data_IF_334276063178
#
_entry.id   IF_334276063178
#
_cell.length_a   1.000
_cell.length_b   1.000
_cell.length_c   1.000
_cell.angle_alpha   90.00
_cell.angle_beta   90.00
_cell.angle_gamma   90.00
#
_symmetry.space_group_name_H-M   'P 1'
#
loop_
_entity.id
_entity.type
_entity.pdbx_description
1 polymer ?
2 non-polymer ?
3 water ?
#
# COMPACT_ATOMS: atom_id res chain seq x y z
N UNK A 1 -15.71 9.33 2.01
CA UNK A 1 -15.42 9.97 3.33
C UNK A 1 -13.93 10.00 3.69
N UNK A 2 -13.14 9.13 3.05
CA UNK A 2 -11.69 9.10 3.28
C UNK A 2 -11.07 10.37 2.69
N UNK A 3 -10.26 11.08 3.47
CA UNK A 3 -9.62 12.34 3.02
C UNK A 3 -8.22 12.46 3.63
N UNK A 4 -7.44 13.36 3.06
CA UNK A 4 -6.07 13.56 3.50
C UNK A 4 -5.71 15.03 3.37
N UNK A 5 -4.69 15.45 4.10
CA UNK A 5 -4.24 16.84 4.12
C UNK A 5 -2.77 16.90 3.71
N UNK A 6 -2.45 17.81 2.80
CA UNK A 6 -1.07 18.06 2.40
C UNK A 6 -0.72 19.53 2.65
N UNK A 7 0.36 19.77 3.40
CA UNK A 7 0.91 21.11 3.53
C UNK A 7 2.32 21.14 2.94
N UNK A 8 2.55 22.08 2.03
CA UNK A 8 3.87 22.25 1.41
C UNK A 8 4.87 22.92 2.38
N UNK A 9 5.97 22.23 2.67
CA UNK A 9 7.04 22.81 3.51
C UNK A 9 7.88 23.81 2.71
N UNK A 10 7.89 23.64 1.40
CA UNK A 10 8.62 24.50 0.48
C UNK A 10 7.90 24.53 -0.86
N UNK A 11 8.31 25.44 -1.73
CA UNK A 11 7.82 25.46 -3.10
C UNK A 11 8.18 24.16 -3.79
N UNK A 12 7.39 23.79 -4.80
CA UNK A 12 7.71 22.62 -5.62
C UNK A 12 6.96 21.36 -5.25
N UNK A 13 5.95 21.46 -4.40
CA UNK A 13 5.15 20.27 -4.06
C UNK A 13 4.10 20.08 -5.16
N UNK A 14 3.89 18.83 -5.59
CA UNK A 14 2.77 18.47 -6.46
C UNK A 14 1.96 17.31 -5.88
N UNK A 15 0.64 17.36 -6.05
CA UNK A 15 -0.25 16.29 -5.65
C UNK A 15 -0.91 15.79 -6.93
N UNK A 16 -0.62 14.52 -7.29
CA UNK A 16 -1.23 13.90 -8.47
C UNK A 16 -2.41 13.03 -8.07
N UNK A 17 -3.53 13.24 -8.77
CA UNK A 17 -4.70 12.37 -8.63
C UNK A 17 -4.62 11.25 -9.65
N UNK A 18 -4.84 10.02 -9.18
CA UNK A 18 -4.77 8.82 -10.00
C UNK A 18 -6.18 8.28 -10.23
N UNK A 19 -6.48 7.95 -11.48
CA UNK A 19 -7.82 7.56 -11.89
C UNK A 19 -8.27 6.24 -11.26
N UNK A 20 -9.49 6.25 -10.76
CA UNK A 20 -10.16 5.03 -10.32
C UNK A 20 -10.61 4.26 -11.54
N UNK A 21 -10.44 2.93 -11.49
CA UNK A 21 -10.93 2.05 -12.53
C UNK A 21 -9.85 1.08 -13.03
N UNK A 22 -10.15 0.46 -14.15
CA UNK A 22 -9.25 -0.50 -14.79
C UNK A 22 -7.92 0.16 -15.13
N UNK A 23 -8.00 1.40 -15.60
CA UNK A 23 -6.79 2.14 -15.97
C UNK A 23 -6.30 3.05 -14.85
N UNK A 24 -4.99 3.23 -14.80
CA UNK A 24 -4.36 4.07 -13.77
C UNK A 24 -3.48 5.11 -14.48
N UNK A 25 -3.94 6.36 -14.47
CA UNK A 25 -3.18 7.48 -15.00
C UNK A 25 -3.40 8.69 -14.11
N UNK A 26 -2.52 9.69 -14.23
CA UNK A 26 -2.70 10.95 -13.51
C UNK A 26 -3.68 11.83 -14.27
N UNK A 27 -4.80 12.14 -13.64
CA UNK A 27 -5.81 12.98 -14.29
C UNK A 27 -5.74 14.46 -13.89
N UNK A 28 -4.98 14.76 -12.83
CA UNK A 28 -4.79 16.10 -12.35
C UNK A 28 -3.50 16.18 -11.55
N UNK A 29 -2.80 17.29 -11.70
CA UNK A 29 -1.67 17.66 -10.83
C UNK A 29 -1.97 19.02 -10.22
N UNK A 30 -1.93 19.11 -8.89
CA UNK A 30 -2.11 20.37 -8.19
C UNK A 30 -0.76 20.74 -7.60
N UNK A 31 -0.29 21.94 -7.94
CA UNK A 31 0.97 22.45 -7.38
C UNK A 31 0.71 23.19 -6.07
N UNK A 32 1.56 22.98 -5.08
CA UNK A 32 1.51 23.70 -3.81
C UNK A 32 2.80 24.48 -3.58
N UNK A 33 2.66 25.80 -3.38
CA UNK A 33 3.77 26.65 -2.97
C UNK A 33 3.94 26.53 -1.46
N UNK A 34 5.09 26.96 -0.95
CA UNK A 34 5.35 26.88 0.49
C UNK A 34 4.18 27.43 1.29
N UNK A 35 3.71 26.64 2.26
CA UNK A 35 2.63 27.05 3.16
C UNK A 35 1.22 26.74 2.71
N UNK A 36 1.04 26.48 1.42
CA UNK A 36 -0.28 26.14 0.91
C UNK A 36 -0.72 24.76 1.38
N UNK A 37 -2.03 24.61 1.55
CA UNK A 37 -2.61 23.37 2.04
C UNK A 37 -3.69 22.90 1.07
N UNK A 38 -3.67 21.61 0.76
CA UNK A 38 -4.74 20.97 0.03
C UNK A 38 -5.36 19.92 0.95
N UNK A 39 -6.70 19.96 1.05
CA UNK A 39 -7.45 18.97 1.76
C UNK A 39 -8.27 18.28 0.68
N UNK A 40 -8.14 16.98 0.55
CA UNK A 40 -8.78 16.30 -0.58
C UNK A 40 -9.33 14.93 -0.18
N UNK A 41 -10.40 14.53 -0.83
CA UNK A 41 -11.04 13.24 -0.63
C UNK A 41 -10.63 12.22 -1.70
N UNK A 42 -10.75 10.95 -1.37
CA UNK A 42 -10.97 9.95 -2.40
C UNK A 42 -12.39 10.02 -2.88
N UNK A 43 -12.59 9.71 -4.15
CA UNK A 43 -13.84 10.03 -4.83
C UNK A 43 -14.12 9.00 -5.88
N UNK A 44 -15.24 9.18 -6.56
CA UNK A 44 -15.54 8.35 -7.73
C UNK A 44 -14.41 8.31 -8.74
N UNK A 45 -13.75 9.44 -8.93
CA UNK A 45 -12.75 9.54 -9.98
C UNK A 45 -11.31 9.37 -9.49
N UNK A 46 -11.08 9.51 -8.19
CA UNK A 46 -9.74 9.45 -7.64
C UNK A 46 -9.61 8.37 -6.55
N UNK A 47 -8.84 7.31 -6.83
CA UNK A 47 -8.72 6.19 -5.87
C UNK A 47 -7.30 6.08 -5.26
N UNK A 48 -6.40 6.94 -5.72
CA UNK A 48 -5.03 6.98 -5.22
C UNK A 48 -4.43 8.33 -5.55
N UNK A 49 -3.46 8.75 -4.76
CA UNK A 49 -2.68 9.96 -5.05
C UNK A 49 -1.19 9.72 -4.87
N UNK A 50 -0.40 10.51 -5.59
CA UNK A 50 1.05 10.54 -5.44
C UNK A 50 1.47 11.96 -5.11
N UNK A 51 2.31 12.10 -4.09
CA UNK A 51 2.75 13.41 -3.61
C UNK A 51 4.26 13.51 -3.78
N UNK A 52 4.72 14.62 -4.36
CA UNK A 52 6.14 14.87 -4.57
C UNK A 52 6.53 16.20 -3.92
N UNK A 53 7.78 16.31 -3.52
CA UNK A 53 8.27 17.54 -2.91
C UNK A 53 8.24 17.48 -1.39
N UNK A 54 8.69 18.57 -0.76
CA UNK A 54 8.85 18.64 0.67
C UNK A 54 7.51 19.02 1.31
N UNK A 55 6.90 18.07 2.01
CA UNK A 55 5.52 18.22 2.48
C UNK A 55 5.26 17.51 3.81
N UNK A 56 4.29 18.04 4.53
CA UNK A 56 3.68 17.40 5.70
C UNK A 56 2.37 16.78 5.20
N UNK A 57 2.13 15.51 5.51
CA UNK A 57 0.95 14.78 5.03
C UNK A 57 0.22 14.21 6.24
N UNK A 58 -1.10 14.38 6.27
CA UNK A 58 -1.92 13.87 7.36
C UNK A 58 -3.00 12.96 6.83
N UNK A 59 -3.12 11.79 7.45
CA UNK A 59 -4.24 10.89 7.18
C UNK A 59 -4.74 10.40 8.53
N UNK A 60 -5.70 9.49 8.52
CA UNK A 60 -6.13 8.81 9.77
C UNK A 60 -4.98 8.21 10.58
N UNK A 61 -3.93 7.78 9.90
CA UNK A 61 -2.82 7.06 10.53
C UNK A 61 -1.77 7.95 11.14
N UNK A 62 -1.88 9.25 10.91
CA UNK A 62 -0.99 10.21 11.58
C UNK A 62 -0.38 11.17 10.58
N UNK A 63 0.65 11.87 11.05
CA UNK A 63 1.32 12.90 10.27
C UNK A 63 2.67 12.37 9.77
N UNK A 64 2.93 12.62 8.50
CA UNK A 64 4.11 12.13 7.81
C UNK A 64 4.85 13.35 7.25
N UNK A 65 6.17 13.37 7.42
CA UNK A 65 7.02 14.42 6.85
C UNK A 65 7.88 13.81 5.77
N UNK A 66 7.77 14.32 4.54
CA UNK A 66 8.45 13.70 3.40
C UNK A 66 9.99 13.82 3.50
N UNK A 67 10.49 14.86 4.17
CA UNK A 67 11.93 15.11 4.32
C UNK A 67 12.59 14.31 5.45
N UNK A 68 11.79 13.79 6.37
CA UNK A 68 12.31 13.08 7.54
C UNK A 68 12.98 11.77 7.13
N UNK A 69 14.01 11.39 7.87
CA UNK A 69 14.65 10.07 7.74
C UNK A 69 14.10 9.11 8.81
N UNK A 70 13.26 8.17 8.39
CA UNK A 70 12.80 7.08 9.26
C UNK A 70 13.71 5.86 9.09
N UNK B 1 -13.38 0.80 1.92
CA UNK B 1 -12.88 2.14 2.36
C UNK B 1 -11.47 2.07 2.94
N UNK B 2 -10.86 0.89 2.95
CA UNK B 2 -9.50 0.72 3.48
C UNK B 2 -8.48 1.34 2.54
N UNK B 3 -7.52 2.10 3.12
CA UNK B 3 -6.42 2.74 2.40
C UNK B 3 -5.10 2.51 3.12
N UNK B 4 -4.01 2.71 2.38
CA UNK B 4 -2.66 2.50 2.86
C UNK B 4 -1.77 3.65 2.37
N UNK B 5 -0.68 3.90 3.08
CA UNK B 5 0.28 4.92 2.74
C UNK B 5 1.66 4.29 2.54
N UNK B 6 2.36 4.69 1.49
CA UNK B 6 3.73 4.27 1.23
C UNK B 6 4.62 5.49 1.05
N UNK B 7 5.67 5.63 1.85
CA UNK B 7 6.68 6.67 1.64
C UNK B 7 8.01 6.01 1.24
N UNK B 8 8.59 6.43 0.12
CA UNK B 8 9.89 5.92 -0.30
C UNK B 8 11.00 6.45 0.59
N UNK B 9 11.75 5.55 1.22
CA UNK B 9 12.95 5.96 1.97
C UNK B 9 14.14 6.25 1.07
N UNK B 10 14.16 5.61 -0.10
CA UNK B 10 15.21 5.84 -1.10
C UNK B 10 14.58 5.73 -2.47
N UNK B 11 15.34 6.10 -3.51
CA UNK B 11 14.90 5.86 -4.89
C UNK B 11 14.72 4.35 -5.11
N UNK B 12 13.89 4.00 -6.08
CA UNK B 12 13.74 2.60 -6.51
C UNK B 12 12.51 1.90 -5.97
N UNK B 13 11.68 2.59 -5.19
CA UNK B 13 10.47 1.95 -4.64
C UNK B 13 9.41 1.75 -5.71
N UNK B 14 8.72 0.60 -5.67
CA UNK B 14 7.63 0.33 -6.60
C UNK B 14 6.42 -0.21 -5.84
N UNK B 15 5.22 0.24 -6.24
CA UNK B 15 3.97 -0.24 -5.67
C UNK B 15 3.20 -0.91 -6.80
N UNK B 16 2.98 -2.22 -6.70
CA UNK B 16 2.23 -2.95 -7.71
C UNK B 16 0.80 -3.13 -7.25
N UNK B 17 -0.16 -2.79 -8.11
CA UNK B 17 -1.56 -3.12 -7.87
C UNK B 17 -1.89 -4.49 -8.45
N UNK B 18 -2.57 -5.31 -7.66
CA UNK B 18 -2.94 -6.69 -8.04
C UNK B 18 -4.44 -6.73 -8.31
N UNK B 19 -4.82 -7.37 -9.41
CA UNK B 19 -6.19 -7.36 -9.86
C UNK B 19 -7.12 -8.13 -8.91
N UNK B 20 -8.30 -7.56 -8.69
CA UNK B 20 -9.38 -8.24 -8.01
C UNK B 20 -10.05 -9.20 -8.95
N UNK B 21 -10.39 -10.38 -8.43
CA UNK B 21 -11.20 -11.34 -9.17
C UNK B 21 -10.55 -12.72 -9.21
N UNK B 22 -11.02 -13.59 -10.09
CA UNK B 22 -10.44 -14.92 -10.28
C UNK B 22 -9.01 -14.85 -10.79
N UNK B 23 -8.74 -13.81 -11.58
CA UNK B 23 -7.41 -13.59 -12.13
C UNK B 23 -6.62 -12.68 -11.21
N UNK B 24 -5.36 -13.05 -10.97
CA UNK B 24 -4.47 -12.25 -10.15
C UNK B 24 -3.24 -11.94 -10.98
N UNK B 25 -3.06 -10.68 -11.31
CA UNK B 25 -1.85 -10.21 -11.99
C UNK B 25 -1.63 -8.73 -11.63
N UNK B 26 -0.44 -8.22 -11.94
CA UNK B 26 -0.18 -6.81 -11.73
C UNK B 26 -0.79 -6.00 -12.88
N UNK B 27 -1.64 -5.03 -12.54
CA UNK B 27 -2.23 -4.15 -13.53
C UNK B 27 -1.58 -2.75 -13.54
N UNK B 28 -0.77 -2.44 -12.54
CA UNK B 28 -0.13 -1.14 -12.48
C UNK B 28 1.09 -1.24 -11.58
N UNK B 29 2.11 -0.49 -11.92
CA UNK B 29 3.28 -0.32 -11.07
C UNK B 29 3.55 1.19 -10.95
N UNK B 30 3.51 1.71 -9.72
CA UNK B 30 3.85 3.09 -9.49
C UNK B 30 5.23 3.19 -8.87
N UNK B 31 6.13 3.92 -9.53
CA UNK B 31 7.48 4.12 -9.00
C UNK B 31 7.55 5.36 -8.11
N UNK B 32 8.23 5.20 -6.97
CA UNK B 32 8.41 6.30 -6.03
C UNK B 32 9.90 6.55 -5.81
N UNK B 33 10.33 7.80 -6.05
CA UNK B 33 11.68 8.23 -5.69
C UNK B 33 11.72 8.65 -4.23
N UNK B 34 12.93 8.79 -3.69
CA UNK B 34 13.09 9.13 -2.29
C UNK B 34 12.14 10.25 -1.85
N UNK B 35 11.42 10.00 -0.76
CA UNK B 35 10.52 10.99 -0.14
C UNK B 35 9.12 11.07 -0.71
N UNK B 36 8.92 10.51 -1.90
CA UNK B 36 7.61 10.56 -2.54
C UNK B 36 6.67 9.63 -1.80
N UNK B 37 5.38 9.98 -1.82
CA UNK B 37 4.39 9.28 -1.03
C UNK B 37 3.22 8.91 -1.93
N UNK B 38 2.74 7.69 -1.78
CA UNK B 38 1.50 7.28 -2.40
C UNK B 38 0.49 6.94 -1.32
N UNK B 39 -0.73 7.44 -1.47
CA UNK B 39 -1.84 7.08 -0.61
C UNK B 39 -2.85 6.44 -1.53
N UNK B 40 -3.25 5.21 -1.24
CA UNK B 40 -4.10 4.50 -2.21
C UNK B 40 -5.11 3.62 -1.50
N UNK B 41 -6.22 3.39 -2.16
CA UNK B 41 -7.31 2.58 -1.62
C UNK B 41 -7.31 1.19 -2.23
N UNK B 42 -7.95 0.26 -1.52
CA UNK B 42 -8.44 -0.93 -2.22
C UNK B 42 -9.70 -0.51 -2.90
N UNK B 43 -9.99 -1.15 -4.04
CA UNK B 43 -10.98 -0.68 -4.98
C UNK B 43 -11.63 -1.84 -5.70
N UNK B 44 -12.57 -1.53 -6.59
CA UNK B 44 -13.14 -2.52 -7.46
C UNK B 44 -12.10 -3.31 -8.25
N UNK B 45 -11.03 -2.65 -8.64
CA UNK B 45 -10.01 -3.26 -9.47
C UNK B 45 -8.79 -3.76 -8.76
N UNK B 46 -8.56 -3.29 -7.54
CA UNK B 46 -7.34 -3.62 -6.78
C UNK B 46 -7.70 -4.20 -5.42
N UNK B 47 -7.38 -5.48 -5.19
CA UNK B 47 -7.70 -6.17 -3.94
C UNK B 47 -6.45 -6.56 -3.15
N UNK B 48 -5.26 -6.30 -3.73
CA UNK B 48 -4.00 -6.53 -3.03
C UNK B 48 -2.90 -5.66 -3.67
N UNK B 49 -1.87 -5.35 -2.90
CA UNK B 49 -0.73 -4.66 -3.46
C UNK B 49 0.57 -5.33 -2.99
N UNK B 50 1.60 -5.18 -3.79
CA UNK B 50 2.94 -5.62 -3.42
C UNK B 50 3.88 -4.43 -3.50
N UNK B 51 4.69 -4.24 -2.46
CA UNK B 51 5.60 -3.10 -2.36
C UNK B 51 7.04 -3.59 -2.32
N UNK B 52 7.87 -3.03 -3.21
CA UNK B 52 9.29 -3.36 -3.31
C UNK B 52 10.11 -2.10 -3.05
N UNK B 53 11.27 -2.27 -2.43
CA UNK B 53 12.18 -1.17 -2.17
C UNK B 53 12.15 -0.74 -0.73
N UNK B 54 12.97 0.26 -0.42
CA UNK B 54 13.13 0.73 0.94
C UNK B 54 12.05 1.76 1.23
N UNK B 55 11.09 1.39 2.07
CA UNK B 55 9.87 2.18 2.24
C UNK B 55 9.31 2.15 3.66
N UNK B 56 8.60 3.23 4.00
CA UNK B 56 7.74 3.28 5.18
C UNK B 56 6.33 3.00 4.71
N UNK B 57 5.65 2.07 5.38
CA UNK B 57 4.31 1.64 4.96
C UNK B 57 3.38 1.85 6.14
N UNK B 58 2.22 2.46 5.89
CA UNK B 58 1.22 2.69 6.94
C UNK B 58 -0.14 2.10 6.58
N UNK B 59 -0.69 1.36 7.53
CA UNK B 59 -2.05 0.84 7.46
C UNK B 59 -2.71 1.10 8.82
N UNK B 60 -3.97 0.74 8.95
CA UNK B 60 -4.63 0.84 10.26
C UNK B 60 -3.94 -0.01 11.34
N UNK B 61 -3.13 -0.99 10.95
CA UNK B 61 -2.38 -1.78 11.94
C UNK B 61 -1.06 -1.14 12.38
N UNK B 62 -0.67 -0.03 11.75
CA UNK B 62 0.51 0.71 12.19
C UNK B 62 1.51 0.94 11.09
N UNK B 63 2.72 1.31 11.48
CA UNK B 63 3.77 1.69 10.54
C UNK B 63 4.85 0.60 10.46
N UNK B 64 5.19 0.22 9.23
CA UNK B 64 6.23 -0.76 8.95
C UNK B 64 7.36 -0.10 8.18
N UNK B 65 8.58 -0.54 8.48
CA UNK B 65 9.79 -0.13 7.77
C UNK B 65 10.42 -1.35 7.10
N UNK B 66 10.39 -1.38 5.77
CA UNK B 66 10.90 -2.53 5.02
C UNK B 66 12.36 -2.86 5.32
N UNK B 67 13.16 -1.84 5.63
CA UNK B 67 14.59 -2.03 5.92
C UNK B 67 14.90 -2.56 7.33
N UNK B 68 13.91 -2.53 8.22
CA UNK B 68 14.13 -2.94 9.60
C UNK B 68 14.47 -4.42 9.69
N UNK B 69 15.56 -4.72 10.40
CA UNK B 69 15.88 -6.09 10.79
C UNK B 69 14.91 -6.51 11.89
N UNK B 70 13.95 -7.36 11.54
CA UNK B 70 12.92 -7.81 12.49
C UNK B 70 13.37 -9.09 13.22
N UNK C 1 -12.65 -6.83 2.82
CA UNK C 1 -12.71 -5.64 3.74
C UNK C 1 -11.77 -5.90 4.91
N UNK C 2 -11.83 -7.11 5.47
CA UNK C 2 -10.75 -7.59 6.33
C UNK C 2 -9.52 -7.67 5.43
N UNK C 3 -8.37 -7.26 5.94
CA UNK C 3 -7.10 -7.28 5.17
C UNK C 3 -5.98 -7.64 6.12
N UNK C 4 -4.85 -8.01 5.54
CA UNK C 4 -3.69 -8.42 6.31
C UNK C 4 -2.42 -7.93 5.60
N UNK C 5 -1.34 -7.84 6.36
CA UNK C 5 -0.04 -7.37 5.89
C UNK C 5 0.98 -8.49 6.07
N UNK C 6 1.82 -8.71 5.08
CA UNK C 6 2.92 -9.68 5.18
C UNK C 6 4.20 -8.99 4.72
N UNK C 7 5.23 -8.94 5.58
CA UNK C 7 6.55 -8.45 5.22
C UNK C 7 7.52 -9.62 5.28
N UNK C 8 8.23 -9.88 4.18
CA UNK C 8 9.25 -10.94 4.18
C UNK C 8 10.50 -10.59 5.00
N UNK C 9 10.89 -11.51 5.88
CA UNK C 9 12.19 -11.42 6.57
C UNK C 9 13.34 -12.12 5.81
N UNK C 10 13.02 -12.85 4.75
CA UNK C 10 13.99 -13.57 3.92
C UNK C 10 13.41 -13.67 2.51
N UNK C 11 14.24 -13.99 1.53
CA UNK C 11 13.77 -14.31 0.18
C UNK C 11 12.86 -15.53 0.14
N UNK C 12 11.98 -15.57 -0.86
CA UNK C 12 11.13 -16.75 -1.11
C UNK C 12 9.98 -17.02 -0.15
N UNK C 13 9.63 -16.04 0.70
CA UNK C 13 8.38 -16.13 1.45
C UNK C 13 7.28 -16.33 0.41
N UNK C 14 6.29 -17.15 0.71
CA UNK C 14 5.26 -17.47 -0.26
C UNK C 14 3.88 -17.31 0.34
N UNK C 15 3.02 -16.56 -0.35
CA UNK C 15 1.65 -16.29 0.09
C UNK C 15 0.72 -16.97 -0.89
N UNK C 16 -0.02 -17.96 -0.39
CA UNK C 16 -1.00 -18.67 -1.22
C UNK C 16 -2.40 -18.19 -0.91
N UNK C 17 -3.14 -17.81 -1.94
CA UNK C 17 -4.55 -17.47 -1.80
C UNK C 17 -5.37 -18.75 -1.98
N UNK C 18 -6.32 -18.97 -1.07
CA UNK C 18 -7.21 -20.14 -1.05
C UNK C 18 -8.61 -19.74 -1.50
N UNK C 19 -9.17 -20.52 -2.42
CA UNK C 19 -10.44 -20.18 -3.01
C UNK C 19 -11.61 -20.18 -2.03
N UNK C 20 -12.45 -19.14 -2.15
CA UNK C 20 -13.76 -19.13 -1.50
C UNK C 20 -14.71 -20.05 -2.22
N UNK C 21 -15.53 -20.77 -1.47
CA UNK C 21 -16.56 -21.60 -2.02
C UNK C 21 -16.55 -23.03 -1.51
N UNK C 22 -17.25 -23.90 -2.20
CA UNK C 22 -17.31 -25.31 -1.84
C UNK C 22 -15.93 -25.97 -1.96
N UNK C 23 -15.16 -25.57 -2.96
CA UNK C 23 -13.83 -26.11 -3.23
C UNK C 23 -12.78 -25.25 -2.55
N UNK C 24 -11.71 -25.88 -2.09
CA UNK C 24 -10.59 -25.19 -1.47
C UNK C 24 -9.31 -25.60 -2.20
N UNK C 25 -8.72 -24.63 -2.90
CA UNK C 25 -7.45 -24.85 -3.59
C UNK C 25 -6.65 -23.54 -3.59
N UNK C 26 -5.35 -23.65 -3.87
CA UNK C 26 -4.54 -22.44 -4.02
C UNK C 26 -4.72 -21.91 -5.42
N UNK C 27 -5.25 -20.69 -5.55
CA UNK C 27 -5.52 -20.14 -6.88
C UNK C 27 -4.43 -19.16 -7.33
N UNK C 28 -3.56 -18.78 -6.40
CA UNK C 28 -2.50 -17.86 -6.66
C UNK C 28 -1.43 -18.01 -5.59
N UNK C 29 -0.19 -17.88 -6.05
CA UNK C 29 0.99 -17.86 -5.20
C UNK C 29 1.74 -16.55 -5.49
N UNK C 30 2.02 -15.76 -4.44
CA UNK C 30 2.80 -14.56 -4.58
C UNK C 30 4.03 -14.71 -3.72
N UNK C 31 5.19 -14.71 -4.35
CA UNK C 31 6.46 -14.77 -3.62
C UNK C 31 7.00 -13.39 -3.28
N UNK C 32 7.64 -13.30 -2.13
CA UNK C 32 8.20 -12.05 -1.61
C UNK C 32 9.70 -12.23 -1.31
N UNK C 33 10.52 -11.32 -1.81
CA UNK C 33 11.93 -11.26 -1.45
C UNK C 33 12.04 -10.48 -0.15
N UNK C 34 13.19 -10.61 0.52
CA UNK C 34 13.40 -9.98 1.80
C UNK C 34 13.02 -8.49 1.77
N UNK C 35 12.24 -8.07 2.77
CA UNK C 35 11.75 -6.68 2.88
C UNK C 35 10.54 -6.29 2.08
N UNK C 36 10.18 -7.12 1.10
CA UNK C 36 8.99 -6.83 0.31
C UNK C 36 7.73 -7.05 1.16
N UNK C 37 6.66 -6.31 0.84
CA UNK C 37 5.43 -6.33 1.62
C UNK C 37 4.25 -6.57 0.68
N UNK C 38 3.35 -7.45 1.11
CA UNK C 38 2.05 -7.59 0.46
C UNK C 38 1.00 -7.13 1.46
N UNK C 39 0.06 -6.34 0.96
CA UNK C 39 -1.10 -5.93 1.74
C UNK C 39 -2.25 -6.49 0.94
N UNK C 40 -3.07 -7.32 1.55
CA UNK C 40 -4.08 -8.02 0.75
C UNK C 40 -5.40 -8.13 1.53
N UNK C 41 -6.50 -8.13 0.80
CA UNK C 41 -7.83 -8.32 1.39
C UNK C 41 -8.33 -9.75 1.25
N UNK C 42 -9.30 -10.10 2.09
CA UNK C 42 -10.20 -11.18 1.74
C UNK C 42 -11.24 -10.63 0.80
N UNK C 43 -11.67 -11.46 -0.13
CA UNK C 43 -12.46 -11.07 -1.28
C UNK C 43 -13.47 -12.08 -1.70
N UNK C 44 -14.18 -11.77 -2.77
CA UNK C 44 -15.13 -12.71 -3.33
C UNK C 44 -14.47 -14.04 -3.68
N UNK C 45 -13.20 -13.97 -4.06
CA UNK C 45 -12.47 -15.15 -4.52
C UNK C 45 -11.53 -15.75 -3.52
N UNK C 46 -11.17 -14.99 -2.52
CA UNK C 46 -10.19 -15.43 -1.53
C UNK C 46 -10.74 -15.36 -0.11
N UNK C 47 -10.92 -16.52 0.52
CA UNK C 47 -11.46 -16.56 1.88
C UNK C 47 -10.48 -17.09 2.93
N UNK C 48 -9.29 -17.49 2.48
CA UNK C 48 -8.21 -17.85 3.41
C UNK C 48 -6.87 -17.73 2.69
N UNK C 49 -5.80 -17.60 3.44
CA UNK C 49 -4.45 -17.59 2.89
C UNK C 49 -3.54 -18.48 3.72
N UNK C 50 -2.50 -19.00 3.08
CA UNK C 50 -1.48 -19.80 3.74
C UNK C 50 -0.14 -19.16 3.43
N UNK C 51 0.65 -18.91 4.47
CA UNK C 51 1.90 -18.19 4.35
C UNK C 51 3.04 -19.10 4.84
N UNK C 52 4.10 -19.21 4.02
CA UNK C 52 5.28 -20.00 4.35
C UNK C 52 6.51 -19.14 4.25
N UNK C 53 7.38 -19.21 5.25
CA UNK C 53 8.61 -18.46 5.21
C UNK C 53 8.77 -17.57 6.43
N UNK C 54 9.97 -17.00 6.55
CA UNK C 54 10.31 -16.10 7.65
C UNK C 54 9.65 -14.75 7.36
N UNK C 55 8.62 -14.42 8.13
CA UNK C 55 7.86 -13.20 7.87
C UNK C 55 7.23 -12.57 9.11
N UNK C 56 6.95 -11.26 8.99
CA UNK C 56 6.11 -10.54 9.92
C UNK C 56 4.73 -10.45 9.31
N UNK C 57 3.71 -10.81 10.10
CA UNK C 57 2.35 -10.83 9.62
C UNK C 57 1.55 -9.92 10.56
N UNK C 58 0.71 -9.08 10.00
CA UNK C 58 -0.16 -8.21 10.79
C UNK C 58 -1.60 -8.41 10.40
N UNK C 59 -2.44 -8.55 11.41
CA UNK C 59 -3.87 -8.53 11.27
C UNK C 59 -4.44 -7.59 12.33
N UNK C 60 -5.76 -7.49 12.37
CA UNK C 60 -6.37 -6.68 13.42
C UNK C 60 -6.12 -7.23 14.84
N UNK C 61 -5.62 -8.47 14.93
CA UNK C 61 -5.29 -9.06 16.22
C UNK C 61 -3.89 -8.75 16.68
N UNK C 62 -3.07 -8.15 15.81
CA UNK C 62 -1.71 -7.81 16.17
C UNK C 62 -0.68 -8.34 15.18
N UNK C 63 0.58 -8.26 15.57
CA UNK C 63 1.71 -8.63 14.74
C UNK C 63 2.22 -10.00 15.17
N UNK C 64 2.43 -10.87 14.20
CA UNK C 64 3.02 -12.20 14.40
C UNK C 64 4.35 -12.30 13.67
N UNK C 65 5.31 -12.95 14.30
CA UNK C 65 6.62 -13.22 13.70
C UNK C 65 6.68 -14.74 13.51
N UNK C 66 6.73 -15.20 12.26
CA UNK C 66 6.73 -16.65 11.97
C UNK C 66 7.95 -17.40 12.52
N UNK C 67 9.04 -16.67 12.78
CA UNK C 67 10.27 -17.28 13.32
C UNK C 67 10.23 -17.53 14.82
N UNK C 68 9.49 -16.70 15.54
CA UNK C 68 9.46 -16.75 17.00
C UNK C 68 9.03 -18.13 17.51
N UNK C 69 9.79 -18.68 18.46
CA UNK C 69 9.41 -19.92 19.13
C UNK C 69 8.59 -19.60 20.38
N UNK C 70 7.36 -20.13 20.44
CA UNK C 70 6.52 -20.02 21.64
C UNK C 70 6.52 -21.33 22.43
#
# INVERSE_FOLDING_TARGET
SNFFVIKAKENGVNVFGMTRGTDTRFHHSEKLDKGEVMIAQFTEHTSAVKIRGKAIIQTSYGTLDTEKDE
SNFFVIKAKENGVNVFGMTRGTDTRFHHSEKLDKGEVMIAQFTEHTSAVKIRGKAIIQTSYGTLDTEKDE
SNFFVIKAKENGVNVFGMTRGTDTRFHHSEKLDKGEVMIAQFTEHTSAVKIRGKAIIQTSYGTLDTEKDE
#
